data_IF_430827573533
#
_entry.id   IF_430827573533
#
_cell.length_a   1.000
_cell.length_b   1.000
_cell.length_c   1.000
_cell.angle_alpha   90.00
_cell.angle_beta   90.00
_cell.angle_gamma   90.00
#
_symmetry.space_group_name_H-M   'P 1'
#
loop_
_entity.id
_entity.type
_entity.pdbx_description
1 polymer ?
#
# COMPACT_ATOMS: atom_id res chain seq x y z
N UNK A 1 -4.13 7.89 -14.65
CA UNK A 1 -2.67 8.02 -14.50
C UNK A 1 -2.72 8.54 -13.15
N UNK A 2 -0.75 8.09 -12.61
CA UNK A 2 -0.90 8.77 -10.92
C UNK A 2 0.73 9.28 -11.01
N UNK A 3 0.15 10.16 -11.12
CA UNK A 3 1.76 11.38 -11.10
C UNK A 3 2.16 11.34 -9.42
N UNK A 4 4.02 10.90 -9.49
CA UNK A 4 4.17 10.71 -8.14
C UNK A 4 5.12 12.09 -8.07
N UNK A 5 5.13 12.64 -6.78
CA UNK A 5 5.88 13.94 -5.73
C UNK A 5 6.89 13.02 -5.31
N UNK A 6 7.96 13.37 -5.45
CA UNK A 6 8.88 12.81 -4.34
C UNK A 6 9.81 13.70 -3.31
N UNK A 7 9.76 14.29 -2.25
CA UNK A 7 10.53 14.95 -1.35
C UNK A 7 11.39 14.34 -0.44
N UNK A 8 12.99 15.03 -0.63
CA UNK A 8 13.47 15.00 0.19
C UNK A 8 13.35 15.77 1.76
N UNK A 9 13.22 14.59 2.83
CA UNK A 9 13.21 15.73 3.75
C UNK A 9 13.98 15.57 4.92
N UNK A 10 15.08 14.86 4.66
CA UNK A 10 17.13 15.06 5.55
C UNK A 10 17.10 13.40 6.17
N UNK A 11 18.45 12.98 6.45
CA UNK A 11 18.67 12.00 7.06
C UNK A 11 18.41 10.94 5.94
N UNK A 12 18.43 11.03 4.71
CA UNK A 12 17.63 9.91 3.57
C UNK A 12 16.37 9.94 3.59
N UNK A 13 15.37 10.22 4.44
CA UNK A 13 14.53 10.21 5.03
C UNK A 13 13.56 10.91 3.44
N UNK A 14 12.43 10.10 2.75
CA UNK A 14 12.06 10.50 1.37
C UNK A 14 10.50 10.33 2.05
N UNK A 15 9.78 11.12 1.33
CA UNK A 15 8.28 11.25 1.50
C UNK A 15 8.08 11.36 -0.35
N UNK A 16 6.80 10.52 -0.79
CA UNK A 16 6.36 10.15 -1.83
C UNK A 16 4.67 10.08 -1.87
N UNK A 17 3.84 10.82 -2.70
CA UNK A 17 3.11 11.57 -2.57
C UNK A 17 2.04 11.33 -3.74
N UNK A 18 1.74 10.00 -4.38
CA UNK A 18 1.02 9.38 -5.25
C UNK A 18 -0.88 9.94 -5.41
N UNK A 19 -1.37 10.82 -5.86
CA UNK A 19 -2.80 10.47 -5.75
C UNK A 19 -2.86 9.36 -7.44
N UNK A 20 -3.79 9.45 -7.23
CA UNK A 20 -4.86 8.57 -8.51
C UNK A 20 -5.81 8.35 -8.36
N UNK A 21 -6.27 9.46 -9.86
CA UNK A 21 -7.90 9.39 -10.31
C UNK A 21 -8.43 8.51 -11.01
N UNK A 22 -9.47 7.86 -11.40
CA UNK A 22 -9.84 7.10 -12.12
C UNK A 22 -11.59 7.16 -12.63
N UNK A 23 -11.73 6.47 -13.79
CA UNK A 23 -13.44 6.42 -13.85
C UNK A 23 -13.57 5.24 -13.88
N UNK A 24 -14.92 4.88 -13.85
CA UNK A 24 -15.72 3.75 -14.18
C UNK A 24 -15.73 3.56 -15.50
N UNK A 25 -15.92 2.35 -16.60
CA UNK A 25 -16.26 2.63 -18.20
C UNK A 25 -16.28 0.76 -18.32
N UNK A 26 -17.53 0.75 -18.76
CA UNK A 26 -17.89 -0.63 -18.78
C UNK A 26 -18.09 -1.88 -17.88
N UNK A 27 -18.46 -1.13 -16.73
CA UNK A 27 -18.90 -1.55 -15.39
C UNK A 27 -20.49 -2.16 -16.01
N UNK A 28 -20.49 -3.75 -15.76
CA UNK A 28 -21.83 -3.89 -16.01
C UNK A 28 -22.47 -4.26 -14.59
N UNK A 29 -24.19 -4.11 -15.03
CA UNK A 29 -25.11 -3.97 -13.26
C UNK A 29 -25.36 -5.69 -12.90
N UNK A 30 -23.97 -6.97 -13.26
CA UNK A 30 -24.49 -8.17 -12.82
C UNK A 30 -23.69 -8.39 -12.34
N UNK A 31 -22.23 -7.97 -12.43
CA UNK A 31 -20.92 -8.48 -11.79
C UNK A 31 -20.73 -7.56 -10.37
N UNK A 32 -20.44 -6.29 -10.13
CA UNK A 32 -20.06 -5.52 -9.48
C UNK A 32 -21.03 -4.36 -9.30
N UNK A 33 -22.10 -4.13 -9.76
CA UNK A 33 -22.89 -2.63 -9.83
C UNK A 33 -22.59 -1.42 -9.36
N UNK A 34 -22.17 -1.50 -8.15
CA UNK A 34 -22.08 -0.52 -6.84
C UNK A 34 -21.18 -0.16 -6.76
N UNK A 35 -19.80 -0.88 -7.27
CA UNK A 35 -18.28 -1.13 -6.86
C UNK A 35 -18.25 0.44 -6.60
N UNK A 36 -18.03 1.38 -7.19
CA UNK A 36 -17.86 3.15 -7.43
C UNK A 36 -18.48 3.38 -6.09
N UNK A 37 -19.73 3.05 -5.43
CA UNK A 37 -20.10 3.66 -4.15
C UNK A 37 -19.19 3.57 -3.05
N UNK A 38 -18.35 2.23 -2.85
CA UNK A 38 -17.57 1.84 -1.78
C UNK A 38 -16.13 1.94 -2.34
N UNK A 39 -15.44 2.11 -3.63
CA UNK A 39 -14.09 1.88 -3.83
C UNK A 39 -13.26 3.24 -4.24
N UNK A 40 -14.80 4.39 -5.18
CA UNK A 40 -14.51 5.89 -5.32
C UNK A 40 -14.01 5.87 -6.27
N UNK A 41 -13.32 7.03 -6.30
CA UNK A 41 -12.83 7.72 -7.99
C UNK A 41 -11.45 7.91 -8.12
N UNK A 42 -10.68 7.81 -6.29
CA UNK A 42 -9.69 8.17 -6.58
C UNK A 42 -8.97 7.77 -5.34
N UNK A 43 -7.75 7.85 -5.14
CA UNK A 43 -6.96 6.64 -4.59
C UNK A 43 -5.38 7.59 -4.15
N UNK A 44 -5.20 7.97 -2.88
CA UNK A 44 -4.19 9.04 -2.42
C UNK A 44 -2.88 7.78 -1.31
N UNK A 45 -1.73 7.91 -2.67
CA UNK A 45 -1.04 6.65 -2.00
C UNK A 45 0.06 7.65 -1.14
N UNK A 46 0.54 7.43 -0.10
CA UNK A 46 1.75 7.97 0.54
C UNK A 46 2.88 7.28 0.92
N UNK A 47 4.10 7.37 0.90
CA UNK A 47 4.82 6.56 1.21
C UNK A 47 6.41 7.39 1.88
N UNK A 48 6.44 6.84 3.17
CA UNK A 48 7.27 7.91 3.88
C UNK A 48 8.85 6.86 4.37
N UNK A 49 9.92 7.34 4.44
CA UNK A 49 10.88 5.83 4.91
C UNK A 49 12.29 6.44 4.16
N UNK A 50 13.09 5.59 4.63
CA UNK A 50 14.28 5.32 4.25
C UNK A 50 15.01 4.36 3.38
N UNK A 51 15.75 4.42 1.99
CA UNK A 51 16.35 2.83 0.91
C UNK A 51 16.57 1.83 2.14
N UNK A 52 17.28 2.26 3.19
CA UNK A 52 17.92 1.34 4.11
C UNK A 52 17.58 0.89 5.38
N UNK A 53 15.84 1.29 5.33
CA UNK A 53 15.28 1.35 7.08
C UNK A 53 14.03 1.14 6.33
N UNK A 54 13.24 1.87 8.07
CA UNK A 54 12.21 1.36 7.90
C UNK A 54 11.32 2.26 6.43
N UNK A 55 10.11 1.73 6.05
CA UNK A 55 9.66 2.41 4.69
C UNK A 55 7.83 2.09 5.19
N UNK A 56 7.42 3.10 5.53
CA UNK A 56 5.98 3.41 5.96
C UNK A 56 5.17 3.66 4.38
N UNK A 57 3.93 2.75 4.02
CA UNK A 57 3.59 3.01 2.86
C UNK A 57 1.52 3.36 3.74
N UNK A 58 0.87 4.16 2.55
CA UNK A 58 -0.34 3.95 2.69
C UNK A 58 -0.88 4.64 1.47
N UNK A 59 -2.31 3.66 1.39
CA UNK A 59 -3.77 4.18 0.38
C UNK A 59 -4.59 4.65 1.20
N UNK A 60 -5.49 5.69 0.77
CA UNK A 60 -6.29 6.25 1.50
C UNK A 60 -7.60 6.18 0.09
N UNK A 61 -8.30 5.24 0.49
CA UNK A 61 -9.60 5.61 -0.80
C UNK A 61 -11.09 5.68 -0.10
N UNK A 62 -11.80 7.01 -0.58
CA UNK A 62 -13.42 7.55 0.00
C UNK A 62 -14.25 7.19 -1.58
N UNK A 63 -15.14 6.59 -1.18
CA UNK A 63 -16.48 6.25 -1.84
C UNK A 63 -17.56 6.74 -0.82
N UNK A 64 -18.81 6.81 -1.87
CA UNK A 64 -20.06 7.31 -1.13
C UNK A 64 -20.50 6.84 0.09
N UNK A 65 -20.24 5.42 0.17
CA UNK A 65 -20.63 4.33 1.30
C UNK A 65 -19.59 4.42 1.93
N UNK A 66 -18.40 4.66 2.53
CA UNK A 66 -17.28 4.81 3.27
C UNK A 66 -16.00 4.94 2.65
N UNK A 67 -14.85 4.66 2.74
CA UNK A 67 -13.44 4.55 2.87
C UNK A 67 -12.77 3.62 3.19
N UNK A 68 -11.89 3.64 2.79
CA UNK A 68 -10.73 2.35 3.15
C UNK A 68 -9.42 3.13 3.15
N UNK A 69 -8.67 2.91 4.16
CA UNK A 69 -7.15 2.90 4.08
C UNK A 69 -6.18 1.80 4.48
N UNK A 70 -5.15 1.60 3.57
CA UNK A 70 -4.00 0.41 4.10
C UNK A 70 -2.74 1.14 4.59
N UNK A 71 -2.17 0.32 5.60
CA UNK A 71 -1.07 0.94 5.70
C UNK A 71 -0.21 -0.24 6.03
N UNK A 72 0.86 0.00 5.03
CA UNK A 72 1.79 -0.56 5.25
C UNK A 72 3.39 -0.70 5.88
N UNK A 73 3.99 -1.44 6.26
CA UNK A 73 5.53 -0.62 7.20
C UNK A 73 6.06 -2.32 6.96
N UNK A 74 7.06 -1.46 6.04
CA UNK A 74 8.49 -2.83 5.23
C UNK A 74 10.10 -2.32 5.92
N UNK A 75 9.86 -3.48 6.59
CA UNK A 75 12.09 -3.29 7.16
C UNK A 75 12.61 -4.48 6.47
N UNK A 76 13.97 -4.24 5.90
CA UNK A 76 15.02 -5.12 5.59
C UNK A 76 15.57 -5.98 6.32
N UNK A 77 15.17 -7.25 5.96
CA UNK A 77 15.56 -8.28 6.56
C UNK A 77 16.62 -8.64 6.83
N UNK A 78 17.74 -8.04 6.13
CA UNK A 78 18.95 -8.32 6.67
C UNK A 78 19.10 -7.85 8.25
N UNK A 79 18.82 -6.52 8.62
CA UNK A 79 18.95 -5.68 9.68
C UNK A 79 18.01 -6.57 10.85
N UNK A 80 17.66 -7.21 10.81
CA UNK A 80 16.29 -8.09 11.83
C UNK A 80 17.41 -9.67 12.52
N UNK A 81 17.92 -9.75 11.67
CA UNK A 81 18.49 -11.36 11.92
C UNK A 81 20.06 -11.66 12.31
N UNK A 82 20.83 -10.35 12.48
CA UNK A 82 22.08 -9.91 13.02
C UNK A 82 22.94 -10.88 12.34
N UNK A 83 22.72 -11.80 11.19
CA UNK A 83 23.62 -12.22 10.34
C UNK A 83 24.24 -11.29 9.28
N UNK A 84 25.48 -10.76 9.53
CA UNK A 84 26.23 -10.26 8.35
C UNK A 84 25.82 -10.69 7.03
N UNK A 85 24.99 -11.08 6.60
CA UNK A 85 24.47 -11.77 5.07
C UNK A 85 25.03 -10.44 3.94
N UNK A 86 24.92 -8.93 4.79
CA UNK A 86 25.32 -7.91 3.55
C UNK A 86 26.47 -7.86 2.87
N UNK A 87 27.56 -9.01 3.52
CA UNK A 87 28.62 -9.58 2.86
C UNK A 87 28.52 -10.55 1.67
N UNK A 88 27.43 -11.26 1.61
CA UNK A 88 27.47 -12.24 1.35
C UNK A 88 27.09 -11.92 -0.33
N UNK A 89 27.47 -13.23 -0.96
CA UNK A 89 27.09 -12.79 -2.44
C UNK A 89 25.58 -12.45 -2.56
N UNK A 90 24.61 -13.44 -1.76
CA UNK A 90 23.25 -13.35 -1.50
C UNK A 90 22.88 -12.26 -0.85
N UNK A 91 22.80 -11.29 -1.60
CA UNK A 91 21.58 -10.46 -0.24
C UNK A 91 20.33 -10.15 -1.12
N UNK A 92 19.01 -11.06 -0.75
CA UNK A 92 18.02 -11.14 -1.35
C UNK A 92 17.24 -9.69 -0.86
N UNK A 93 16.95 -8.97 -1.78
CA UNK A 93 16.41 -8.08 -1.34
C UNK A 93 15.23 -8.42 -0.86
N UNK A 94 15.14 -8.73 0.08
CA UNK A 94 13.85 -9.11 1.36
C UNK A 94 13.71 -8.44 2.60
N UNK A 95 12.20 -8.13 2.40
CA UNK A 95 11.86 -7.47 3.35
C UNK A 95 10.73 -7.86 4.13
N UNK A 96 10.69 -7.83 6.03
CA UNK A 96 9.31 -8.09 6.44
C UNK A 96 8.23 -7.17 6.08
N UNK A 97 6.95 -7.73 5.75
CA UNK A 97 5.85 -6.88 5.49
C UNK A 97 5.22 -6.81 6.64
N UNK A 98 4.46 -5.52 7.42
CA UNK A 98 3.45 -5.57 7.93
C UNK A 98 2.52 -4.78 7.23
N UNK A 99 0.83 -5.41 7.23
CA UNK A 99 0.19 -4.72 6.33
C UNK A 99 -1.60 -4.70 7.06
N UNK A 100 -1.89 -3.31 7.36
CA UNK A 100 -3.05 -3.43 7.72
C UNK A 100 -3.98 -2.93 6.93
N UNK A 101 -5.12 -3.16 7.14
CA UNK A 101 -6.27 -2.70 6.25
C UNK A 101 -7.55 -2.80 6.73
N UNK A 102 -8.57 -1.42 6.77
CA UNK A 102 -9.71 -1.10 7.25
C UNK A 102 -10.52 -0.38 6.73
N UNK A 103 -11.54 -0.99 5.96
CA UNK A 103 -12.67 -0.43 5.16
C UNK A 103 -13.54 -1.23 4.22
N UNK A 104 -14.12 -0.55 3.59
CA UNK A 104 -14.77 -1.52 2.07
C UNK A 104 -13.53 -1.75 1.06
N UNK A 105 -14.58 -2.48 0.28
CA UNK A 105 -13.66 -2.74 -1.36
C UNK A 105 -12.00 -3.22 -1.24
N UNK A 106 -12.12 -4.19 -0.30
CA UNK A 106 -10.70 -5.12 -0.04
C UNK A 106 -10.75 -6.03 -1.37
N UNK A 107 -11.35 -6.64 -1.81
CA UNK A 107 -11.61 -7.61 -2.61
C UNK A 107 -13.13 -7.04 -3.47
N UNK A 108 -12.75 -7.38 -4.83
CA UNK A 108 -13.70 -7.60 -5.80
C UNK A 108 -15.00 -7.78 -5.52
N UNK A 109 -14.71 -9.62 -4.62
CA UNK A 109 -15.80 -10.21 -4.40
C UNK A 109 -16.92 -9.77 -3.53
N UNK A 110 -16.19 -9.60 -2.20
CA UNK A 110 -16.83 -8.93 -1.16
C UNK A 110 -16.61 -7.09 -0.81
N UNK A 111 -16.85 -6.84 -2.01
CA UNK A 111 -16.96 -5.36 -2.32
C UNK A 111 -17.33 -4.19 -1.47
N UNK A 112 -18.67 -4.93 -0.98
CA UNK A 112 -19.53 -3.95 -0.05
C UNK A 112 -19.94 -4.61 1.28
N UNK A 113 -18.43 -5.68 1.63
CA UNK A 113 -18.22 -5.48 3.21
C UNK A 113 -17.26 -4.91 3.66
N UNK A 114 -17.59 -4.36 5.04
CA UNK A 114 -16.51 -3.93 5.78
C UNK A 114 -15.54 -4.95 6.04
N UNK A 115 -14.07 -4.89 6.07
CA UNK A 115 -12.88 -5.54 6.58
C UNK A 115 -11.98 -5.43 7.50
N UNK A 116 -11.31 -5.70 8.33
CA UNK A 116 -10.52 -5.30 8.88
C UNK A 116 -9.38 -6.54 8.82
N UNK A 117 -8.20 -6.19 8.59
CA UNK A 117 -7.26 -7.17 8.58
C UNK A 117 -5.77 -6.80 8.72
N UNK A 118 -5.18 -7.69 9.40
CA UNK A 118 -3.83 -7.86 10.11
C UNK A 118 -3.53 -8.96 9.13
N UNK A 119 -1.69 -8.62 8.72
CA UNK A 119 -1.10 -9.51 7.51
C UNK A 119 0.17 -9.35 8.15
N UNK A 120 1.09 -10.76 8.31
CA UNK A 120 2.25 -10.49 8.13
C UNK A 120 2.85 -11.63 7.07
N UNK A 121 4.31 -10.81 6.62
CA UNK A 121 4.69 -11.50 5.19
C UNK A 121 6.02 -11.11 4.78
N UNK A 122 6.49 -11.38 3.54
CA UNK A 122 7.78 -11.22 3.25
C UNK A 122 7.95 -10.28 1.61
N UNK A 123 8.05 -9.78 1.51
CA UNK A 123 7.94 -8.62 0.12
C UNK A 123 9.91 -8.64 -0.27
N UNK A 124 9.68 -8.88 -1.65
CA UNK A 124 10.83 -8.82 -2.57
C UNK A 124 10.90 -7.03 -2.99
N UNK A 125 9.62 -6.62 -2.77
CA UNK A 125 9.49 -4.54 -3.54
C UNK A 125 8.71 -4.65 -2.64
N UNK A 126 9.41 -2.74 -2.76
CA UNK A 126 8.72 -1.97 -1.72
C UNK A 126 8.17 -0.46 -2.06
#
# INVERSE_FOLDING_TARGET
MKPILAFKLGNDYHLKVGPKAWIYTGNDDQTNPYIENYRGYFDLELKLGKRDGLVLGSNLRYGNKGGSIQVDATYPMYKCLFLDVKKTWLNPNLYFLVQYYDGYAESLIRYNEKSHALRLGISIVR
#
